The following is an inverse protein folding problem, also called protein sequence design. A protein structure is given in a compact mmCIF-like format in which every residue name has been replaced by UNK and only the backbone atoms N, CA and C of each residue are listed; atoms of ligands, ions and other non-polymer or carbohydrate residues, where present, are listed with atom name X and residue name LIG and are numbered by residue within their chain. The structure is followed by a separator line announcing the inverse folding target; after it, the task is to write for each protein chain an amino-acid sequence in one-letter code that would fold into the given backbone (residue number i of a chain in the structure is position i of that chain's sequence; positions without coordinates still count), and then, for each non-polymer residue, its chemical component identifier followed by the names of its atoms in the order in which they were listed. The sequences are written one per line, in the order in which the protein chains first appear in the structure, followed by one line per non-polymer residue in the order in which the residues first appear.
data_IF_697988208761
#
_entry.id   IF_697988208761
#
_cell.length_a   1.000
_cell.length_b   1.000
_cell.length_c   1.000
_cell.angle_alpha   90.00
_cell.angle_beta   90.00
_cell.angle_gamma   90.00
#
_symmetry.space_group_name_H-M   'P 1'
#
loop_
_entity.id
_entity.type
_entity.pdbx_description
1 polymer ?
#
# COMPACT_ATOMS: atom_id res chain seq x y z
N UNK A 1 -2.27 9.14 -10.18
CA UNK A 1 -1.85 8.68 -8.68
C UNK A 1 -3.21 8.75 -7.98
N UNK A 2 -2.80 7.69 -7.23
CA UNK A 2 -4.19 6.72 -6.12
C UNK A 2 -3.83 7.99 -4.86
N UNK A 3 -4.90 8.65 -4.66
CA UNK A 3 -5.02 9.05 -3.48
C UNK A 3 -7.12 8.71 -2.99
N UNK A 4 -7.54 7.59 -3.20
CA UNK A 4 -8.42 6.63 -2.49
C UNK A 4 -7.90 5.26 -2.87
N UNK A 5 -8.63 4.54 -1.39
CA UNK A 5 -8.57 2.89 -2.24
C UNK A 5 -9.67 2.81 -0.80
N UNK A 6 -10.53 1.36 -0.91
CA UNK A 6 -11.33 0.92 -0.10
C UNK A 6 -11.26 -0.64 0.38
N UNK A 7 -11.75 -1.05 1.61
CA UNK A 7 -11.12 -1.70 2.65
C UNK A 7 -12.34 -2.00 3.55
N UNK A 8 -13.54 -2.59 3.00
CA UNK A 8 -15.16 -3.42 3.87
C UNK A 8 -14.73 -4.71 3.90
N UNK A 9 -14.03 -4.98 3.61
CA UNK A 9 -13.99 -6.51 4.02
C UNK A 9 -12.71 -7.05 4.92
N UNK A 10 -12.88 -6.51 5.89
CA UNK A 10 -11.81 -6.21 6.93
C UNK A 10 -11.77 -7.60 7.56
N UNK A 11 -12.52 -8.56 7.57
CA UNK A 11 -12.71 -10.14 8.04
C UNK A 11 -11.80 -10.90 6.99
N UNK A 12 -11.64 -10.70 5.39
CA UNK A 12 -11.44 -11.59 4.66
C UNK A 12 -9.42 -11.41 4.80
N UNK A 13 -9.34 -10.60 5.54
CA UNK A 13 -7.55 -9.85 5.98
C UNK A 13 -7.01 -11.64 6.41
N UNK A 14 -7.97 -12.20 7.18
CA UNK A 14 -7.02 -13.26 7.71
C UNK A 14 -6.97 -14.58 7.15
N UNK A 15 -8.22 -15.06 6.39
CA UNK A 15 -8.61 -15.97 5.54
C UNK A 15 -7.82 -15.75 4.25
N UNK A 16 -7.44 -14.45 3.22
CA UNK A 16 -6.86 -14.74 2.44
C UNK A 16 -5.01 -14.60 2.72
N UNK A 17 -4.84 -13.90 3.48
CA UNK A 17 -3.48 -13.71 3.93
C UNK A 17 -2.88 -14.36 5.17
N UNK A 18 -3.46 -14.97 6.07
CA UNK A 18 -3.01 -15.82 6.41
C UNK A 18 -1.74 -15.50 7.62
N UNK A 19 -2.13 -13.89 8.52
CA UNK A 19 -1.17 -13.67 9.35
C UNK A 19 -1.25 -14.10 10.82
N UNK A 20 -0.46 -13.95 11.25
CA UNK A 20 -0.37 -15.07 12.84
C UNK A 20 -0.78 -13.94 13.44
N UNK A 21 -1.08 -12.45 13.46
CA UNK A 21 -1.84 -11.54 14.34
C UNK A 21 -2.51 -11.33 13.82
N UNK A 22 -3.80 -11.34 14.54
CA UNK A 22 -5.14 -10.72 14.63
C UNK A 22 -5.51 -9.79 13.74
N UNK A 23 -6.29 -8.70 12.88
CA UNK A 23 -6.66 -7.99 13.03
C UNK A 23 -6.92 -6.99 13.77
N UNK A 24 -5.86 -5.60 14.03
CA UNK A 24 -5.91 -4.57 14.80
C UNK A 24 -7.61 -4.32 15.59
N UNK A 25 -7.36 -4.32 16.62
CA UNK A 25 -8.63 -3.51 17.56
C UNK A 25 -8.95 -2.60 16.54
N UNK A 26 -10.54 -2.50 16.44
CA UNK A 26 -10.80 -0.87 15.57
C UNK A 26 -10.48 -0.48 14.44
N UNK A 27 -10.22 -1.54 13.70
CA UNK A 27 -10.26 -1.30 12.28
C UNK A 27 -12.05 -2.05 11.93
N UNK A 28 -11.86 -0.79 11.41
CA UNK A 28 -14.02 -0.58 10.67
C UNK A 28 -13.35 -0.32 9.15
N UNK A 29 -14.54 -0.99 8.73
CA UNK A 29 -14.63 -1.18 7.03
C UNK A 29 -14.54 0.16 6.81
N UNK A 30 -14.26 1.05 5.76
CA UNK A 30 -13.74 2.21 4.75
C UNK A 30 -13.74 1.74 3.41
N UNK A 31 -14.93 2.71 3.10
CA UNK A 31 -15.40 2.58 1.46
C UNK A 31 -14.15 3.49 0.74
N UNK A 32 -13.59 4.71 1.51
CA UNK A 32 -12.78 5.44 1.24
C UNK A 32 -11.28 5.89 2.10
N UNK A 33 -11.13 5.11 2.25
CA UNK A 33 -8.79 5.60 2.78
C UNK A 33 -8.15 6.39 2.32
N UNK A 34 -8.15 7.67 2.75
CA UNK A 34 -7.44 9.00 2.17
C UNK A 34 -5.86 8.96 2.65
N UNK A 35 -4.81 9.24 2.20
CA UNK A 35 -3.82 9.72 2.40
C UNK A 35 -3.97 10.70 3.85
N UNK A 36 -3.09 10.00 5.06
CA UNK A 36 -2.91 10.10 6.40
C UNK A 36 -3.92 9.82 7.22
N UNK A 37 -4.54 8.99 6.86
CA UNK A 37 -5.35 7.68 7.16
C UNK A 37 -4.92 6.84 7.63
N UNK A 38 -5.02 5.87 8.86
CA UNK A 38 -4.74 4.99 9.38
C UNK A 38 -5.46 4.04 8.78
N UNK A 39 -4.50 2.69 8.33
CA UNK A 39 -5.21 1.50 7.60
C UNK A 39 -4.65 0.37 8.07
N UNK A 40 -4.84 -0.95 8.05
CA UNK A 40 -3.87 -2.23 7.82
C UNK A 40 -3.07 -2.32 7.06
N UNK A 41 -1.96 -3.17 7.48
CA UNK A 41 -0.93 -3.50 6.37
C UNK A 41 -0.44 -4.94 6.71
N UNK A 42 0.24 -5.42 5.81
CA UNK A 42 0.65 -6.92 6.53
C UNK A 42 1.92 -6.93 5.82
N UNK A 43 3.10 -7.16 6.85
CA UNK A 43 4.42 -6.74 6.93
C UNK A 43 4.69 -8.47 7.37
N UNK A 44 6.54 -8.49 6.96
CA UNK A 44 7.18 -9.72 7.95
C UNK A 44 7.86 -9.33 8.68
N UNK A 45 7.49 -10.33 9.95
CA UNK A 45 7.92 -9.88 11.39
C UNK A 45 8.57 -11.03 11.88
N UNK A 46 10.45 -10.96 12.32
CA UNK A 46 10.83 -12.72 12.48
C UNK A 46 10.78 -13.91 11.61
N UNK A 47 10.13 -13.90 9.87
CA UNK A 47 9.60 -14.72 9.01
C UNK A 47 8.18 -14.78 9.14
N UNK A 48 7.37 -14.33 10.14
CA UNK A 48 5.81 -14.72 10.60
C UNK A 48 5.21 -13.01 9.43
N UNK A 49 3.90 -13.59 9.19
CA UNK A 49 3.10 -12.46 8.40
C UNK A 49 2.30 -11.56 9.46
N UNK A 50 2.50 -9.95 9.66
CA UNK A 50 1.88 -9.65 11.33
C UNK A 50 1.22 -8.58 10.45
N UNK A 51 0.00 -8.15 10.99
CA UNK A 51 -0.73 -7.18 10.63
C UNK A 51 -0.61 -5.74 11.28
N UNK A 52 0.08 -4.74 10.90
CA UNK A 52 0.18 -3.16 11.70
C UNK A 52 -0.79 -2.36 11.00
N UNK A 53 -1.13 -1.57 12.04
CA UNK A 53 -1.55 -0.28 11.58
C UNK A 53 -0.68 1.09 11.36
N UNK A 54 -1.37 1.58 10.58
CA UNK A 54 -0.32 2.10 9.90
C UNK A 54 -0.91 3.22 8.99
N UNK A 55 -0.23 4.90 9.09
CA UNK A 55 -1.24 5.77 8.48
C UNK A 55 -0.14 5.79 7.00
N UNK A 56 -1.34 6.09 5.86
CA UNK A 56 -0.83 6.54 4.81
C UNK A 56 -0.32 7.34 4.33
N UNK A 57 1.04 7.40 3.96
CA UNK A 57 1.73 8.46 3.93
C UNK A 57 2.97 8.85 4.08
N UNK A 58 4.30 8.47 3.67
CA UNK A 58 5.62 8.41 4.78
C UNK A 58 5.91 9.93 4.82
N UNK A 59 6.85 9.71 6.38
CA UNK A 59 6.90 10.79 6.86
C UNK A 59 8.56 10.65 6.70
N UNK A 60 9.54 11.49 6.28
CA UNK A 60 10.57 11.50 6.67
C UNK A 60 11.56 12.09 8.34
N UNK A 61 11.86 11.24 8.37
CA UNK A 61 12.92 11.47 10.11
C UNK A 61 12.45 12.51 10.87
N UNK A 62 12.70 13.61 9.66
CA UNK A 62 12.97 15.24 10.51
C UNK A 62 11.21 15.96 10.16
N UNK A 63 10.39 14.77 9.96
CA UNK A 63 9.18 15.75 9.76
C UNK A 63 8.35 16.41 10.82
N UNK A 64 8.19 17.90 10.89
CA UNK A 64 7.68 18.17 12.21
C UNK A 64 6.19 18.14 12.52
N UNK A 65 5.51 17.85 10.91
CA UNK A 65 4.07 17.16 10.61
C UNK A 65 3.50 16.69 9.70
N UNK A 66 2.42 16.08 10.29
CA UNK A 66 1.80 15.27 8.87
C UNK A 66 1.55 15.80 7.51
N UNK A 67 1.64 17.04 7.38
CA UNK A 67 1.27 18.51 6.18
C UNK A 67 2.34 17.82 5.31
N UNK A 68 3.98 16.98 6.05
CA UNK A 68 4.62 16.56 5.08
C UNK A 68 4.32 15.29 4.07
N UNK A 69 3.03 15.28 4.20
CA UNK A 69 2.54 14.03 3.61
C UNK A 69 2.11 14.22 2.15
N UNK A 70 1.54 15.25 2.01
CA UNK A 70 0.54 16.26 0.97
C UNK A 70 1.76 17.00 0.24
N UNK A 71 2.63 17.59 0.88
CA UNK A 71 3.59 18.71 0.27
C UNK A 71 4.42 17.77 -0.76
N UNK A 72 4.93 16.70 0.39
CA UNK A 72 5.76 15.44 -1.06
C UNK A 72 5.36 14.56 -1.58
N UNK A 73 4.14 14.88 -1.48
CA UNK A 73 3.22 13.24 -1.80
C UNK A 73 3.35 12.18 -1.93
N UNK A 74 4.16 11.86 -0.52
CA UNK A 74 4.46 10.38 0.27
C UNK A 74 3.90 9.41 0.31
N UNK A 75 2.57 9.58 -0.36
CA UNK A 75 1.40 8.54 0.04
C UNK A 75 1.71 7.44 -1.17
N UNK A 76 2.26 7.77 -2.14
CA UNK A 76 2.85 7.34 -3.28
C UNK A 76 4.06 7.33 -3.44
N UNK A 77 4.73 6.21 -3.81
CA UNK A 77 5.84 6.16 -4.77
C UNK A 77 5.77 5.52 -6.01
N UNK A 78 6.53 5.68 -7.21
CA UNK A 78 6.85 5.18 -8.22
C UNK A 78 8.10 4.23 -8.71
N UNK A 79 6.88 3.03 -8.99
CA UNK A 79 8.08 1.37 -9.16
C UNK A 79 9.31 1.87 -9.82
N UNK A 80 9.16 2.75 -11.04
CA UNK A 80 9.74 3.46 -11.66
C UNK A 80 11.26 3.94 -11.16
N UNK A 81 11.30 4.44 -10.63
CA UNK A 81 12.26 5.28 -9.84
C UNK A 81 12.23 4.97 -8.47
N UNK A 82 11.63 3.98 -7.69
CA UNK A 82 11.58 3.37 -6.38
C UNK A 82 13.30 3.21 -6.03
N UNK A 83 14.34 2.42 -6.59
CA UNK A 83 15.70 2.18 -6.49
C UNK A 83 16.54 3.21 -7.12
N UNK A 84 16.44 4.30 -7.82
CA UNK A 84 17.27 5.57 -7.56
C UNK A 84 17.38 6.64 -7.13
N UNK A 85 16.10 6.36 -5.75
CA UNK A 85 16.35 7.97 -4.59
C UNK A 85 16.43 6.87 -3.62
N UNK A 86 17.45 7.26 -3.06
CA UNK A 86 18.65 7.11 -2.16
C UNK A 86 17.08 7.30 -0.75
N UNK A 87 16.20 8.01 -0.46
CA UNK A 87 15.07 7.71 0.50
C UNK A 87 14.39 6.42 0.22
N UNK A 88 13.88 5.80 -0.87
CA UNK A 88 13.29 4.91 -1.13
C UNK A 88 14.21 4.00 -1.19
N UNK A 89 15.27 3.64 -1.86
CA UNK A 89 16.23 2.03 -2.59
C UNK A 89 16.05 1.69 -0.78
N UNK A 90 16.62 1.97 0.27
CA UNK A 90 17.27 1.15 1.28
C UNK A 90 15.59 0.78 1.51
N UNK A 91 14.46 1.18 1.61
CA UNK A 91 13.62 1.21 2.24
C UNK A 91 12.68 -0.52 1.95
N UNK A 92 12.78 0.12 0.56
CA UNK A 92 12.02 -1.18 -0.39
C UNK A 92 12.41 -2.34 -0.18
N UNK A 93 14.38 -2.66 -0.33
CA UNK A 93 14.82 -3.44 0.39
C UNK A 93 14.55 -4.64 1.53
N UNK A 94 14.19 -4.08 2.53
CA UNK A 94 13.94 -4.44 3.72
C UNK A 94 12.52 -3.98 4.52
N UNK A 95 12.02 -2.89 3.69
CA UNK A 95 10.75 -2.71 4.65
C UNK A 95 9.43 -2.60 3.86
N UNK A 96 9.54 -3.92 3.47
CA UNK A 96 8.13 -3.92 2.08
C UNK A 96 6.58 -4.43 3.00
N UNK A 97 5.50 -4.02 2.25
CA UNK A 97 4.04 -4.55 2.83
C UNK A 97 3.32 -4.66 1.73
N UNK A 98 2.06 -5.77 2.14
CA UNK A 98 1.18 -5.73 1.48
C UNK A 98 -0.31 -4.86 1.71
N UNK A 99 -0.90 -4.32 1.12
CA UNK A 99 -2.27 -3.34 1.60
C UNK A 99 -3.05 -3.62 1.48
N UNK A 100 -3.98 -4.54 2.30
CA UNK A 100 -5.27 -5.51 1.22
C UNK A 100 -6.17 -4.27 1.31
N UNK A 101 -6.89 -4.26 0.40
CA UNK A 101 -7.58 -3.53 -0.51
C UNK A 101 -8.82 -4.16 -1.14
N UNK A 102 -10.32 -3.78 -1.32
CA UNK A 102 -11.18 -3.98 -2.00
C UNK A 102 -11.09 -3.64 -3.28
N UNK A 103 -10.56 -2.26 -3.45
CA UNK A 103 -10.74 -1.90 -4.64
C UNK A 103 -9.46 -0.91 -4.42
N UNK A 104 -9.34 0.04 -5.39
CA UNK A 104 -8.42 1.23 -5.31
C UNK A 104 -9.59 2.73 -6.67
N UNK A 105 -9.69 3.59 -6.07
CA UNK A 105 -10.13 4.73 -6.78
C UNK A 105 -9.30 5.18 -7.83
N UNK A 106 -9.46 6.01 -9.04
CA UNK A 106 -9.10 6.47 -10.45
C UNK A 106 -9.75 7.84 -10.51
N UNK A 107 -9.69 8.76 -10.82
CA UNK A 107 -10.51 9.46 -11.87
C UNK A 107 -10.05 9.53 -12.92
N UNK A 108 -11.20 9.47 -13.94
CA UNK A 108 -10.61 10.00 -15.82
C UNK A 108 -12.02 10.80 -16.13
N UNK A 109 -11.15 11.77 -17.21
CA UNK A 109 -11.61 12.63 -17.99
C UNK A 109 -10.92 13.81 -17.46
N UNK A 110 -11.75 14.87 -18.10
CA UNK A 110 -11.01 16.68 -17.76
C UNK A 110 -11.57 16.96 -16.83
N UNK A 111 -11.74 17.67 -15.60
CA UNK A 111 -11.67 18.75 -14.49
C UNK A 111 -12.79 18.83 -14.54
N UNK A 112 -13.67 19.13 -15.70
CA UNK A 112 -15.05 19.91 -16.25
C UNK A 112 -15.98 18.35 -16.31
N UNK A 113 -15.41 17.35 -16.39
CA UNK A 113 -16.63 15.86 -16.56
C UNK A 113 -15.75 14.86 -16.22
N UNK A 114 -15.63 14.95 -14.39
CA UNK A 114 -14.98 13.59 -13.86
C UNK A 114 -15.28 12.63 -13.85
N UNK A 115 -14.95 11.32 -13.94
CA UNK A 115 -15.75 10.37 -13.53
C UNK A 115 -14.35 9.50 -12.48
N UNK A 116 -15.21 9.15 -11.24
CA UNK A 116 -14.62 8.16 -10.57
C UNK A 116 -14.90 5.97 -10.60
N UNK A 117 -13.83 6.28 -11.20
CA UNK A 117 -14.03 4.74 -11.79
C UNK A 117 -13.22 4.10 -10.11
N UNK A 118 -13.80 2.91 -10.03
CA UNK A 118 -13.28 1.88 -8.81
C UNK A 118 -13.01 0.39 -9.47
N UNK A 119 -11.91 -0.07 -9.12
CA UNK A 119 -11.12 -1.17 -9.85
C UNK A 119 -10.93 -1.88 -8.58
N UNK A 120 -11.97 -3.24 -8.74
CA UNK A 120 -11.93 -4.43 -7.60
C UNK A 120 -11.39 -5.50 -8.61
N UNK A 121 -11.52 -6.59 -7.60
CA UNK A 121 -11.60 -7.99 -7.95
C UNK A 121 -12.21 -8.74 -8.94
N UNK A 122 -12.32 -9.40 -9.55
CA UNK A 122 -13.39 -9.93 -10.26
C UNK A 122 -14.05 -11.24 -9.40
N UNK A 123 -13.60 -11.56 -8.47
CA UNK A 123 -13.39 -12.82 -7.84
C UNK A 123 -13.91 -12.33 -6.40
N UNK A 124 -14.26 -11.01 -5.89
CA UNK A 124 -14.05 -10.32 -4.52
C UNK A 124 -13.44 -10.28 -3.81
N UNK A 125 -12.22 -11.13 -3.75
CA UNK A 125 -10.84 -11.31 -3.05
C UNK A 125 -10.35 -9.57 -2.94
N UNK A 126 -9.83 -9.29 -1.89
CA UNK A 126 -8.67 -8.72 -1.70
C UNK A 126 -7.82 -8.48 -2.67
N UNK A 127 -7.43 -7.50 -2.88
CA UNK A 127 -6.43 -7.33 -3.67
C UNK A 127 -4.46 -6.78 -3.19
N UNK A 128 -3.81 -7.32 -3.17
CA UNK A 128 -2.54 -7.40 -2.69
C UNK A 128 -1.94 -6.17 -3.05
N UNK A 129 -2.05 -5.13 -2.47
CA UNK A 129 -1.28 -3.61 -3.31
C UNK A 129 -0.17 -3.59 -2.81
N UNK A 130 0.91 -3.73 -3.22
CA UNK A 130 2.44 -3.36 -2.92
C UNK A 130 2.47 -2.04 -2.25
N UNK A 131 3.28 -1.90 -1.29
CA UNK A 131 3.86 -1.14 -0.39
C UNK A 131 5.33 -1.09 0.33
N UNK A 132 5.52 0.08 0.44
CA UNK A 132 6.59 0.29 1.62
C UNK A 132 5.77 0.86 2.93
N UNK A 133 6.80 0.46 4.30
CA UNK A 133 6.25 0.87 5.47
C UNK A 133 7.91 1.10 5.91
N UNK A 134 7.53 2.13 7.28
CA UNK A 134 8.49 2.32 8.14
C UNK A 134 7.91 3.22 9.38
N UNK A 135 8.58 3.15 10.74
CA UNK A 135 8.39 4.00 11.38
C UNK A 135 8.84 5.27 11.46
N UNK A 136 7.71 6.59 11.99
CA UNK A 136 7.83 7.81 12.30
C UNK A 136 7.49 8.38 13.55
N UNK A 137 8.36 8.95 14.39
CA UNK A 137 8.40 9.76 15.85
C UNK A 137 8.06 11.23 15.99
N UNK A 138 6.88 11.09 16.36
CA UNK A 138 6.17 12.52 16.33
C UNK A 138 7.09 13.61 16.93
N UNK A 139 6.87 15.03 17.06
CA UNK A 139 7.68 15.54 17.77
C UNK A 139 7.35 15.53 19.58
N UNK A 140 5.96 15.02 20.07
CA UNK A 140 5.52 14.31 20.78
C UNK A 140 6.05 13.36 21.17
N UNK A 141 7.38 12.38 20.82
CA UNK A 141 7.98 10.90 20.77
C UNK A 141 6.93 10.12 20.48
N UNK A 142 5.58 10.22 20.01
CA UNK A 142 5.15 8.94 19.66
C UNK A 142 5.60 8.13 18.54
N UNK A 143 5.92 7.06 18.22
CA UNK A 143 5.71 6.23 17.21
C UNK A 143 4.84 5.65 16.72
N UNK A 144 4.65 6.04 15.27
CA UNK A 144 3.77 5.82 14.32
C UNK A 144 3.98 4.51 13.19
N UNK A 145 3.65 3.79 13.04
CA UNK A 145 3.80 3.23 11.88
C UNK A 145 3.16 3.82 10.36
N UNK A 146 4.25 4.00 9.33
CA UNK A 146 4.00 4.75 7.97
C UNK A 146 4.03 3.98 6.96
N UNK A 147 3.12 4.11 5.67
CA UNK A 147 3.40 3.23 4.72
C UNK A 147 3.16 4.14 3.45
N UNK A 148 3.67 3.98 2.29
CA UNK A 148 3.19 4.25 0.67
C UNK A 148 3.20 3.25 0.19
N UNK A 149 2.09 3.32 -1.00
CA UNK A 149 1.53 2.40 -1.79
C UNK A 149 2.86 3.29 -2.58
N UNK A 150 3.28 1.58 -3.40
CA UNK A 150 3.87 1.71 -4.72
C UNK A 150 3.00 1.77 -6.12
N UNK A 151 2.80 2.66 -7.23
CA UNK A 151 2.18 2.53 -8.43
C UNK A 151 3.20 3.13 -8.93
N UNK A 152 2.91 2.31 -10.55
CA UNK A 152 3.18 3.36 -11.80
C UNK A 152 2.23 4.49 -12.12
N UNK A 153 2.41 4.74 -12.81
CA UNK A 153 2.28 6.17 -13.22
C UNK A 153 0.45 5.99 -13.45
N UNK A 154 -0.30 4.92 -13.94
CA UNK A 154 -1.36 4.70 -13.81
C UNK A 154 -2.34 3.99 -12.94
N UNK A 155 -1.61 2.67 -12.41
CA UNK A 155 -2.13 1.71 -11.36
C UNK A 155 -0.96 2.03 -9.91
N UNK A 156 -1.62 1.35 -8.68
CA UNK A 156 -1.00 0.33 -7.58
C UNK A 156 -0.52 -0.79 -8.57
N UNK A 157 0.87 -1.10 -8.49
CA UNK A 157 1.52 -2.41 -7.98
C UNK A 157 0.23 -3.48 -7.36
N UNK A 158 -0.20 -4.60 -7.96
CA UNK A 158 -0.85 -5.34 -7.22
C UNK A 158 0.38 -6.60 -7.58
N UNK A 159 0.49 -7.69 -6.36
CA UNK A 159 1.45 -8.35 -6.35
C UNK A 159 0.61 -9.65 -6.16
N UNK A 160 1.22 -10.60 -7.38
CA UNK A 160 0.26 -11.93 -7.58
C UNK A 160 0.39 -12.36 -6.58
N UNK A 161 -0.61 -13.48 -5.98
CA UNK A 161 -1.05 -14.13 -4.60
C UNK A 161 0.47 -15.25 -4.53
N UNK A 162 0.80 -15.50 -5.03
CA UNK A 162 2.33 -16.80 -5.71
C UNK A 162 3.16 -15.88 -4.89
N UNK A 163 3.33 -14.48 -5.35
CA UNK A 163 4.82 -13.74 -4.91
C UNK A 163 4.43 -12.56 -3.56
N UNK A 164 3.66 -13.56 -3.22
CA UNK A 164 3.25 -12.56 -2.08
C UNK A 164 4.12 -12.46 -0.42
N UNK A 165 4.80 -14.19 -0.30
CA UNK A 165 5.97 -14.66 0.45
C UNK A 165 7.01 -13.77 -0.13
N UNK A 166 7.75 -13.95 -1.28
CA UNK A 166 8.33 -13.53 -1.90
C UNK A 166 8.84 -11.94 -1.47
N UNK A 167 7.82 -10.85 -2.19
CA UNK A 167 7.67 -10.04 -1.64
C UNK A 167 7.84 -9.08 0.03
N UNK A 168 7.36 -10.48 0.27
CA UNK A 168 7.61 -10.18 2.20
C UNK A 168 8.87 -10.44 2.65
N UNK A 169 9.57 -11.43 2.05
CA UNK A 169 10.43 -11.36 2.46
C UNK A 169 12.08 -10.65 2.48
N UNK A 170 12.46 -10.41 3.64
CA UNK A 170 13.81 -9.77 3.77
C UNK A 170 14.75 -9.43 2.84
N UNK A 171 14.91 -11.16 3.17
CA UNK A 171 16.31 -12.02 2.57
C UNK A 171 16.39 -11.46 0.78
N UNK A 172 15.29 -11.60 0.36
CA UNK A 172 14.94 -10.55 -0.99
C UNK A 172 15.23 -9.66 -1.74
N UNK A 173 16.34 -8.90 -1.45
CA UNK A 173 16.76 -7.99 -1.23
C UNK A 173 17.46 -6.92 -2.71
N UNK A 174 17.67 -8.02 -3.63
CA UNK A 174 18.19 -7.62 -5.40
C UNK A 174 17.20 -7.18 -5.82
N UNK A 175 17.42 -5.78 -6.84
CA UNK A 175 16.85 -4.89 -7.47
C UNK A 175 15.99 -6.27 -8.62
N UNK A 176 16.55 -6.72 -9.61
CA UNK A 176 16.32 -7.18 -10.82
C UNK A 176 14.86 -8.33 -10.09
N UNK A 177 15.28 -9.18 -8.95
CA UNK A 177 14.05 -9.80 -8.48
C UNK A 177 13.01 -9.11 -8.06
N UNK A 178 12.85 -7.61 -7.02
CA UNK A 178 12.18 -7.26 -6.76
C UNK A 178 11.19 -6.34 -8.10
N UNK A 179 12.25 -6.37 -9.10
CA UNK A 179 11.50 -5.67 -10.22
C UNK A 179 10.48 -6.80 -11.05
N UNK A 180 11.07 -7.73 -11.01
CA UNK A 180 10.14 -8.93 -11.23
C UNK A 180 8.21 -9.52 -10.86
N UNK A 181 8.78 -9.50 -9.33
CA UNK A 181 7.32 -9.15 -8.26
C UNK A 181 6.44 -7.81 -8.81
N UNK A 182 7.88 -6.59 -8.82
CA UNK A 182 6.75 -5.36 -9.24
C UNK A 182 6.11 -5.46 -10.54
N UNK A 183 5.88 -6.44 -11.51
CA UNK A 183 5.34 -6.15 -13.20
C UNK A 183 3.89 -5.53 -13.09
N UNK A 184 3.71 -5.02 -13.68
CA UNK A 184 2.04 -4.73 -13.42
C UNK A 184 1.62 -6.16 -14.31
N UNK A 185 0.50 -6.50 -13.46
CA UNK A 185 -0.59 -7.72 -13.71
C UNK A 185 -1.43 -6.72 -14.78
N UNK A 186 -1.94 -7.87 -15.51
CA UNK A 186 -2.95 -7.74 -16.70
C UNK A 186 -4.21 -6.92 -15.70
N UNK A 187 -4.23 -5.71 -15.85
CA UNK A 187 -5.94 -4.92 -15.12
C UNK A 187 -7.13 -4.94 -16.01
N UNK A 188 -7.10 -6.12 -17.11
CA UNK A 188 -8.32 -6.02 -17.95
C UNK A 188 -8.99 -7.36 -17.27
N UNK A 189 -8.53 -8.24 -16.10
CA UNK A 189 -9.10 -8.77 -14.96
C UNK A 189 -9.72 -8.31 -13.90
N UNK A 190 -9.64 -6.65 -13.87
CA UNK A 190 -10.60 -6.03 -12.80
C UNK A 190 -11.57 -5.47 -13.29
N UNK A 191 -12.33 -5.65 -12.46
CA UNK A 191 -14.05 -5.17 -12.01
C UNK A 191 -13.87 -3.72 -12.21
N UNK A 192 -14.62 -3.05 -13.22
CA UNK A 192 -14.45 -1.21 -13.12
C UNK A 192 -16.16 -0.98 -13.02
N UNK A 193 -15.98 -0.05 -12.15
CA UNK A 193 -17.80 0.49 -11.72
C UNK A 193 -17.61 1.83 -11.35
N UNK A 194 -18.35 2.47 -12.29
CA UNK A 194 -18.54 3.91 -11.97
C UNK A 194 -18.83 4.72 -10.84
N UNK A 195 -18.46 5.54 -9.99
CA UNK A 195 -18.91 6.17 -8.89
C UNK A 195 -19.27 7.55 -8.74
#
# INVERSE_FOLDING_TARGET
MINKYSLTATGNISPQFAPESGVPKGTKPNTEIKPNQSAPIIVNVEGARTIKSAKWGFLPEKAKDNNSIFRYKTYNVASETIFSKPSWASVVRNQRCIIPANGFYRDKGPSSNKQTLLYSSADDKLLPLAGIYSTWSDPEGRIWNVYSMITTDTYPIIVSSDKIDDWLDPAIDDINSLYEIMQPIDTSALKIDIK
#
